data_IF_537848069674
#
_entry.id   IF_537848069674
#
_cell.length_a   1.000
_cell.length_b   1.000
_cell.length_c   1.000
_cell.angle_alpha   90.00
_cell.angle_beta   90.00
_cell.angle_gamma   90.00
#
_symmetry.space_group_name_H-M   'P 1'
#
loop_
_entity.id
_entity.type
_entity.pdbx_description
1 polymer ?
#
# COMPACT_ATOMS: atom_id res chain seq x y z
N UNK A 1 -61.38 -26.94 26.12
CA UNK A 1 -61.80 -27.17 24.35
C UNK A 1 -59.97 -25.62 23.87
N UNK A 2 -60.33 -24.80 24.67
CA UNK A 2 -59.48 -23.27 24.30
C UNK A 2 -58.15 -23.57 24.68
N UNK A 3 -57.90 -24.26 25.90
CA UNK A 3 -56.17 -24.82 26.60
C UNK A 3 -55.50 -24.89 25.49
N UNK A 4 -56.22 -26.38 24.63
CA UNK A 4 -54.92 -26.97 23.76
C UNK A 4 -54.35 -26.02 22.17
N UNK A 5 -55.51 -25.12 22.17
CA UNK A 5 -54.82 -24.35 20.88
C UNK A 5 -54.46 -23.38 20.84
N UNK A 6 -54.87 -22.79 22.45
CA UNK A 6 -53.60 -21.67 22.68
C UNK A 6 -52.15 -22.21 23.40
N UNK A 7 -52.08 -23.35 23.70
CA UNK A 7 -50.31 -23.77 24.18
C UNK A 7 -49.91 -23.93 22.68
N UNK A 8 -50.61 -24.70 21.09
CA UNK A 8 -50.03 -24.86 20.20
C UNK A 8 -49.90 -23.61 19.45
N UNK A 9 -50.22 -22.32 19.50
CA UNK A 9 -50.31 -20.88 18.99
C UNK A 9 -48.81 -20.48 20.27
N UNK A 10 -48.78 -20.58 20.98
CA UNK A 10 -47.80 -20.22 22.14
C UNK A 10 -46.10 -21.01 21.37
N UNK A 11 -46.63 -22.24 21.13
CA UNK A 11 -45.38 -23.19 20.85
C UNK A 11 -44.84 -22.79 19.15
N UNK A 12 -45.75 -22.85 18.61
CA UNK A 12 -45.63 -21.88 17.26
C UNK A 12 -45.16 -20.67 16.93
N UNK A 13 -45.48 -19.56 18.05
CA UNK A 13 -44.78 -18.21 18.32
C UNK A 13 -43.29 -18.48 18.76
N UNK A 14 -42.94 -19.05 19.63
CA UNK A 14 -41.93 -19.69 20.26
C UNK A 14 -40.73 -20.10 19.57
N UNK A 15 -41.19 -21.44 18.18
CA UNK A 15 -40.40 -21.60 17.32
C UNK A 15 -39.81 -20.54 16.04
N UNK A 16 -41.02 -20.05 15.75
CA UNK A 16 -40.69 -18.88 14.56
C UNK A 16 -39.93 -17.63 15.47
N UNK A 17 -40.05 -17.52 16.99
CA UNK A 17 -39.09 -16.32 17.19
C UNK A 17 -37.55 -16.91 17.31
N UNK A 18 -37.41 -18.38 17.78
CA UNK A 18 -35.89 -18.91 17.56
C UNK A 18 -35.75 -19.17 16.38
N UNK A 19 -35.82 -19.33 15.14
CA UNK A 19 -35.61 -19.45 14.23
C UNK A 19 -35.59 -18.00 13.53
N UNK A 20 -36.49 -16.64 13.38
CA UNK A 20 -35.77 -15.83 13.44
C UNK A 20 -34.52 -15.12 13.55
N UNK A 21 -34.42 -15.60 15.29
CA UNK A 21 -33.68 -15.13 16.18
C UNK A 21 -31.82 -15.74 15.83
N UNK A 22 -32.22 -17.09 15.16
CA UNK A 22 -30.93 -18.07 14.73
C UNK A 22 -30.54 -17.29 13.52
N UNK A 23 -31.57 -16.97 12.57
CA UNK A 23 -30.99 -16.53 11.39
C UNK A 23 -30.66 -15.03 11.20
N UNK A 24 -31.09 -14.02 12.11
CA UNK A 24 -30.40 -12.67 12.58
C UNK A 24 -28.99 -12.84 13.25
N UNK A 25 -28.68 -13.64 13.85
CA UNK A 25 -27.70 -14.28 14.58
C UNK A 25 -26.57 -14.55 13.42
N UNK A 26 -27.21 -15.03 11.79
CA UNK A 26 -26.21 -15.89 11.38
C UNK A 26 -25.95 -14.65 10.25
N UNK A 27 -26.83 -14.18 9.59
CA UNK A 27 -27.07 -12.64 9.46
C UNK A 27 -25.30 -11.82 10.11
N UNK A 28 -26.00 -11.54 11.12
CA UNK A 28 -24.77 -10.09 12.26
C UNK A 28 -23.42 -11.53 11.59
N UNK A 29 -23.39 -12.41 12.27
CA UNK A 29 -22.09 -12.96 11.82
C UNK A 29 -21.40 -13.15 10.42
N UNK A 30 -22.06 -13.63 9.61
CA UNK A 30 -21.61 -13.42 8.29
C UNK A 30 -21.13 -11.68 7.66
N UNK A 31 -22.16 -11.10 8.08
CA UNK A 31 -21.81 -9.52 7.74
C UNK A 31 -20.31 -8.66 8.86
N UNK A 32 -20.27 -9.02 10.05
CA UNK A 32 -19.20 -9.22 10.61
C UNK A 32 -17.62 -9.80 10.19
N UNK A 33 -18.42 -11.13 9.93
CA UNK A 33 -16.42 -11.61 9.18
C UNK A 33 -16.40 -10.64 7.72
N UNK A 34 -17.38 -10.24 6.87
CA UNK A 34 -17.33 -9.81 5.36
C UNK A 34 -16.71 -8.14 6.50
N UNK A 35 -17.03 -7.83 7.03
CA UNK A 35 -16.66 -6.21 7.84
C UNK A 35 -15.60 -6.50 8.24
N UNK A 36 -14.69 -7.44 8.63
CA UNK A 36 -12.91 -7.89 8.82
C UNK A 36 -12.51 -7.93 7.60
N UNK A 37 -12.61 -6.49 7.06
CA UNK A 37 -11.38 -6.51 5.71
C UNK A 37 -10.25 -6.69 6.46
N UNK A 38 -9.28 -7.88 5.97
CA UNK A 38 -7.79 -7.93 5.65
C UNK A 38 -7.31 -6.99 5.52
N UNK A 39 -6.97 -6.00 6.52
CA UNK A 39 -6.10 -4.57 5.69
C UNK A 39 -5.21 -4.96 5.42
N UNK A 40 -5.26 -4.74 4.04
CA UNK A 40 -3.27 -5.21 3.50
C UNK A 40 -2.08 -4.13 4.13
N UNK A 41 -1.43 -4.81 4.71
CA UNK A 41 -0.21 -4.26 5.56
C UNK A 41 1.11 -4.18 4.66
N UNK A 42 1.48 -2.98 4.46
CA UNK A 42 2.59 -3.02 3.48
C UNK A 42 3.72 -2.38 4.84
N UNK A 43 4.68 -3.11 4.66
CA UNK A 43 6.06 -2.69 5.67
C UNK A 43 6.96 -2.07 4.53
N UNK A 44 7.73 -1.48 5.56
CA UNK A 44 8.78 -0.47 4.55
C UNK A 44 10.12 -0.71 5.93
N UNK A 45 11.47 -1.41 5.33
CA UNK A 45 12.29 -1.11 6.02
C UNK A 45 13.64 -0.31 5.34
N UNK A 46 14.44 1.31 5.44
CA UNK A 46 14.80 1.44 4.68
C UNK A 46 16.30 1.47 5.53
N UNK A 47 17.60 1.37 4.95
CA UNK A 47 18.87 1.58 5.01
C UNK A 47 19.78 2.69 4.69
N UNK A 48 19.66 3.55 5.18
CA UNK A 48 20.85 4.98 5.10
C UNK A 48 21.58 5.75 6.06
N UNK A 49 22.53 6.11 5.24
CA UNK A 49 23.09 6.90 6.15
C UNK A 49 22.83 7.93 6.34
N UNK A 50 22.26 8.24 7.87
CA UNK A 50 21.85 9.62 7.77
C UNK A 50 22.74 10.97 7.95
N UNK A 51 24.03 10.86 7.64
CA UNK A 51 24.98 11.80 8.26
C UNK A 51 25.51 11.90 6.85
N UNK A 52 25.04 11.00 5.46
CA UNK A 52 25.61 10.99 4.14
C UNK A 52 24.83 11.92 3.54
N UNK A 53 26.12 12.98 2.64
CA UNK A 53 25.65 13.72 1.45
C UNK A 53 25.23 12.37 0.69
N UNK A 54 24.22 12.35 -0.15
CA UNK A 54 23.82 11.45 -1.79
C UNK A 54 24.89 11.71 -2.09
N UNK A 55 26.10 11.17 -3.20
CA UNK A 55 27.65 11.56 -4.10
C UNK A 55 26.52 11.52 -5.19
N UNK A 56 26.10 12.36 -6.13
CA UNK A 56 25.75 12.76 -7.40
C UNK A 56 27.06 11.95 -8.25
N UNK A 57 26.30 11.50 -9.31
CA UNK A 57 27.32 10.34 -10.56
C UNK A 57 26.91 11.56 -11.41
N UNK A 58 27.86 12.49 -11.82
CA UNK A 58 27.77 13.23 -12.81
C UNK A 58 27.70 12.71 -14.31
N UNK A 59 28.32 11.59 -14.83
CA UNK A 59 28.43 11.09 -16.15
C UNK A 59 26.77 10.19 -16.07
N UNK A 60 26.56 9.92 -15.06
CA UNK A 60 25.48 8.21 -15.40
C UNK A 60 24.10 9.25 -14.57
N UNK A 61 23.82 10.55 -14.24
CA UNK A 61 22.96 11.40 -13.93
C UNK A 61 22.34 10.81 -12.85
N UNK A 62 22.76 9.51 -11.77
CA UNK A 62 22.41 9.27 -10.56
C UNK A 62 22.79 9.18 -9.36
N UNK A 63 21.92 8.88 -7.88
CA UNK A 63 22.63 8.70 -6.86
C UNK A 63 22.09 7.66 -6.25
N UNK A 64 22.41 6.79 -5.44
CA UNK A 64 22.07 5.44 -4.84
C UNK A 64 22.00 6.06 -3.10
N UNK A 65 20.40 5.89 -2.65
CA UNK A 65 20.01 6.52 -1.51
C UNK A 65 20.22 5.42 -0.24
N UNK A 66 20.74 4.48 -0.39
CA UNK A 66 20.62 3.18 0.46
C UNK A 66 20.14 2.42 0.46
N UNK A 67 19.68 1.13 0.96
CA UNK A 67 18.59 -0.29 0.71
C UNK A 67 17.65 0.07 0.84
N UNK A 68 16.57 -0.33 0.08
CA UNK A 68 15.32 -0.25 0.57
C UNK A 68 14.73 -1.60 0.71
N UNK A 69 13.33 -2.40 1.67
CA UNK A 69 12.89 -3.28 1.58
C UNK A 69 11.17 -3.06 1.74
N UNK A 70 10.46 -3.47 1.10
CA UNK A 70 9.11 -3.31 0.81
C UNK A 70 8.71 -4.45 0.83
N UNK A 71 7.85 -5.28 1.63
CA UNK A 71 6.67 -6.69 2.02
C UNK A 71 5.60 -6.04 2.39
N UNK A 72 5.03 -7.10 1.93
CA UNK A 72 3.30 -7.15 1.93
C UNK A 72 3.03 -8.85 1.94
N UNK A 73 1.87 -8.95 2.96
CA UNK A 73 0.67 -9.95 2.60
C UNK A 73 0.27 -10.48 1.70
N UNK A 74 0.12 -9.22 0.37
CA UNK A 74 -1.10 -9.39 -0.18
C UNK A 74 -0.06 -8.60 -1.58
N UNK A 75 -0.71 -8.79 -2.92
CA UNK A 75 0.36 -8.27 -4.30
C UNK A 75 -0.25 -6.61 -4.35
N UNK A 76 0.60 -5.58 -4.52
CA UNK A 76 0.13 -4.68 -4.89
C UNK A 76 0.81 -3.87 -5.80
N UNK A 77 0.62 -2.64 -6.71
CA UNK A 77 1.34 -1.57 -7.37
C UNK A 77 1.49 -0.69 -6.62
N UNK A 78 2.54 -0.02 -7.37
CA UNK A 78 3.09 1.35 -6.60
C UNK A 78 3.86 2.41 -7.51
N UNK A 79 3.33 3.62 -7.38
CA UNK A 79 3.88 4.72 -7.92
C UNK A 79 4.55 5.49 -6.77
N UNK A 80 4.95 6.40 -7.48
CA UNK A 80 6.37 7.31 -6.57
C UNK A 80 5.99 9.02 -7.34
N UNK A 81 6.00 9.81 -6.25
CA UNK A 81 5.98 11.14 -6.69
C UNK A 81 7.16 11.77 -6.40
N UNK A 82 8.07 12.27 -6.90
CA UNK A 82 9.29 13.23 -6.75
C UNK A 82 8.96 15.10 -6.41
N UNK A 83 9.28 15.03 -5.33
CA UNK A 83 9.30 16.64 -5.74
C UNK A 83 11.05 17.20 -5.31
N UNK A 84 11.43 18.29 -5.77
CA UNK A 84 12.95 18.91 -5.43
C UNK A 84 12.36 20.21 -5.17
N UNK A 85 13.12 20.75 -3.86
CA UNK A 85 13.25 21.97 -3.70
C UNK A 85 14.47 22.54 -3.20
N UNK A 86 15.04 23.93 -3.49
CA UNK A 86 16.06 24.79 -3.52
C UNK A 86 17.44 24.82 -4.52
N UNK A 87 16.52 23.74 -5.79
CA UNK A 87 17.11 23.82 -7.08
C UNK A 87 16.03 24.40 -8.05
N UNK A 88 16.08 24.61 -9.47
CA UNK A 88 15.82 24.66 -10.32
C UNK A 88 16.43 24.13 -11.46
N UNK A 89 15.65 23.62 -12.50
CA UNK A 89 16.59 22.79 -13.80
C UNK A 89 16.89 21.78 -13.41
N UNK A 90 16.49 21.26 -12.20
CA UNK A 90 16.83 19.42 -12.02
C UNK A 90 15.16 19.13 -11.97
N UNK A 91 15.10 17.53 -12.07
CA UNK A 91 14.22 16.75 -12.06
C UNK A 91 14.80 15.46 -12.29
N UNK A 92 13.07 14.43 -10.79
CA UNK A 92 13.67 13.41 -10.73
C UNK A 92 12.92 12.54 -12.47
N UNK A 93 13.61 12.20 -12.89
CA UNK A 93 13.94 11.12 -14.35
C UNK A 93 13.28 9.82 -14.15
N UNK A 94 13.96 8.91 -13.52
CA UNK A 94 13.76 7.63 -13.37
C UNK A 94 13.89 7.19 -11.94
N UNK A 95 13.29 6.24 -11.00
CA UNK A 95 13.33 5.56 -10.25
C UNK A 95 13.54 4.08 -10.16
N UNK A 96 14.55 3.30 -9.48
CA UNK A 96 14.93 1.75 -9.37
C UNK A 96 15.41 1.27 -7.98
N UNK A 97 14.45 0.28 -7.98
CA UNK A 97 14.69 -0.61 -6.80
C UNK A 97 15.68 -2.05 -7.28
N UNK A 98 16.72 -2.15 -7.00
CA UNK A 98 17.38 -3.40 -7.80
C UNK A 98 17.57 -3.35 -9.30
N UNK A 99 16.75 -4.05 -9.85
CA UNK A 99 15.95 -4.36 -11.11
C UNK A 99 14.68 -3.67 -11.74
N UNK A 100 14.15 -3.45 -10.67
CA UNK A 100 12.65 -3.08 -10.86
C UNK A 100 12.72 -1.52 -11.13
N UNK A 101 12.13 -1.39 -12.00
CA UNK A 101 11.78 0.49 -12.23
C UNK A 101 10.16 0.92 -11.54
N UNK A 102 10.37 1.82 -10.39
CA UNK A 102 9.33 2.40 -9.88
C UNK A 102 8.58 3.82 -11.21
N UNK A 103 7.69 3.73 -11.28
CA UNK A 103 6.42 4.79 -12.07
C UNK A 103 6.08 5.83 -11.26
N UNK A 104 6.72 6.76 -11.92
CA UNK A 104 6.78 8.14 -12.04
C UNK A 104 5.08 8.25 -12.09
N UNK A 105 4.48 7.65 -12.45
CA UNK A 105 2.94 7.98 -13.00
C UNK A 105 1.76 7.29 -12.43
N UNK A 106 1.29 7.92 -11.36
CA UNK A 106 0.06 7.24 -10.81
C UNK A 106 -1.40 6.58 -11.73
N UNK A 107 -1.38 6.62 -13.03
CA UNK A 107 -2.29 6.18 -14.29
C UNK A 107 -1.78 5.19 -14.65
N UNK A 108 -0.54 4.46 -14.27
CA UNK A 108 0.34 3.37 -14.46
C UNK A 108 0.80 3.09 -13.75
N UNK A 109 0.81 2.58 -12.63
CA UNK A 109 1.66 2.60 -11.16
C UNK A 109 2.57 1.12 -11.53
N UNK A 110 3.22 0.70 -11.01
CA UNK A 110 4.43 -0.66 -10.99
C UNK A 110 3.79 -1.48 -10.61
N UNK A 111 3.50 -3.19 -11.34
CA UNK A 111 2.59 -3.85 -10.04
C UNK A 111 3.84 -4.63 -9.53
N UNK A 112 3.59 -5.00 -8.27
CA UNK A 112 4.51 -5.82 -7.84
C UNK A 112 4.07 -7.49 -6.97
N UNK A 113 4.52 -8.38 -8.04
CA UNK A 113 3.36 -9.25 -8.32
C UNK A 113 3.99 -10.57 -7.07
N UNK A 114 5.52 -10.16 -6.45
CA UNK A 114 5.96 -11.12 -5.52
C UNK A 114 5.52 -10.80 -4.21
N UNK A 115 5.19 -9.70 -4.16
CA UNK A 115 4.65 -9.42 -2.59
C UNK A 115 5.55 -8.43 -2.25
N UNK A 116 6.99 -8.30 -3.02
CA UNK A 116 8.22 -8.11 -2.10
C UNK A 116 8.87 -7.36 -2.82
N UNK A 117 9.65 -5.85 -3.00
CA UNK A 117 10.57 -5.30 -3.75
C UNK A 117 11.73 -5.06 -2.72
N UNK A 118 12.89 -5.08 -2.94
CA UNK A 118 13.88 -4.88 -1.93
C UNK A 118 15.41 -4.46 -3.09
N UNK A 119 16.27 -3.74 -2.30
CA UNK A 119 17.57 -3.59 -3.01
C UNK A 119 18.02 -2.33 -2.80
N UNK A 120 19.19 -1.52 -3.54
CA UNK A 120 19.48 -0.48 -3.61
C UNK A 120 18.42 0.66 -3.96
N UNK A 121 18.55 1.58 -4.14
CA UNK A 121 17.38 2.61 -4.30
C UNK A 121 17.93 3.52 -4.91
N UNK A 122 17.74 3.75 -6.42
CA UNK A 122 18.49 4.22 -6.99
C UNK A 122 17.54 5.39 -7.73
N UNK A 123 18.30 7.02 -7.80
CA UNK A 123 17.39 8.28 -8.71
C UNK A 123 18.18 8.21 -9.18
N UNK A 124 17.53 8.71 -10.78
CA UNK A 124 17.75 9.14 -12.05
C UNK A 124 17.82 10.22 -12.24
N UNK A 125 18.26 11.29 -12.29
CA UNK A 125 17.75 12.81 -12.72
C UNK A 125 18.25 13.29 -14.46
N UNK A 126 17.50 14.86 -14.55
CA UNK A 126 17.19 15.04 -15.40
C UNK A 126 18.08 17.23 -15.28
N UNK A 127 19.13 17.46 -16.11
CA UNK A 127 19.37 18.34 -15.95
C UNK A 127 20.29 18.96 -17.04
N UNK A 128 20.72 20.51 -17.48
CA UNK A 128 21.24 20.46 -18.60
C UNK A 128 22.86 21.26 -17.84
N UNK A 129 22.69 21.42 -16.49
CA UNK A 129 24.36 22.40 -15.24
C UNK A 129 24.03 21.26 -14.59
N UNK A 130 24.77 21.25 -13.57
CA UNK A 130 25.51 20.40 -12.40
C UNK A 130 24.71 21.03 -11.38
N UNK A 131 23.98 21.10 -10.69
CA UNK A 131 22.61 21.76 -9.52
C UNK A 131 23.56 21.77 -8.75
N UNK A 132 23.49 23.29 -7.42
CA UNK A 132 23.72 23.11 -6.54
C UNK A 132 22.71 22.28 -5.33
N UNK A 133 23.38 22.19 -4.52
CA UNK A 133 22.87 21.71 -3.58
C UNK A 133 21.75 21.86 -3.04
N UNK A 134 20.59 20.37 -3.13
CA UNK A 134 19.13 20.22 -3.44
C UNK A 134 18.53 19.35 -2.60
N UNK A 135 17.40 19.41 -1.93
CA UNK A 135 16.58 18.39 -1.18
C UNK A 135 15.30 17.90 -2.25
N UNK A 136 15.37 16.83 -1.83
CA UNK A 136 14.63 15.80 -2.40
C UNK A 136 13.35 15.20 -1.47
N UNK A 137 12.47 14.96 -1.37
CA UNK A 137 11.31 14.40 -1.12
C UNK A 137 10.65 13.54 -1.91
N UNK A 138 10.64 12.39 -1.41
CA UNK A 138 9.83 11.03 -2.69
C UNK A 138 9.28 10.45 -1.46
N UNK A 139 7.89 10.51 -1.59
CA UNK A 139 6.20 9.91 -1.87
C UNK A 139 6.01 8.44 -2.40
N UNK A 140 6.15 7.29 -1.64
CA UNK A 140 5.88 6.16 -2.16
C UNK A 140 3.96 6.03 -1.95
N UNK A 141 3.39 5.64 -2.72
CA UNK A 141 2.10 5.42 -3.06
C UNK A 141 2.04 4.20 -3.52
N UNK A 142 1.19 3.10 -2.40
CA UNK A 142 1.03 1.82 -2.72
C UNK A 142 -0.95 1.68 -3.08
N UNK A 143 -1.13 0.53 -3.46
CA UNK A 143 -2.43 0.31 -4.04
C UNK A 143 -2.61 -0.77 -4.34
N UNK A 144 -3.82 -1.38 -3.73
CA UNK A 144 -3.97 -2.96 -3.79
C UNK A 144 -3.77 -2.99 -5.47
N UNK A 145 -3.99 -4.61 -5.54
CA UNK A 145 -3.51 -5.01 -7.09
C UNK A 145 -4.93 -4.82 -7.85
#
# INVERSE_FOLDING_TARGET
MFNDNFKTIVSMLYLIVENFSLTLAIVVLVTSFALSTFGAVINIQWFYDENQRFIFDDVNKLATIGRIYIYSDIKFKVYAVAQIFDATGISVSRIRIKNDWISLNPAYPTSVPNRWLYGDLVIYFTFTELPDDFTLLLTFVFLPF
#
